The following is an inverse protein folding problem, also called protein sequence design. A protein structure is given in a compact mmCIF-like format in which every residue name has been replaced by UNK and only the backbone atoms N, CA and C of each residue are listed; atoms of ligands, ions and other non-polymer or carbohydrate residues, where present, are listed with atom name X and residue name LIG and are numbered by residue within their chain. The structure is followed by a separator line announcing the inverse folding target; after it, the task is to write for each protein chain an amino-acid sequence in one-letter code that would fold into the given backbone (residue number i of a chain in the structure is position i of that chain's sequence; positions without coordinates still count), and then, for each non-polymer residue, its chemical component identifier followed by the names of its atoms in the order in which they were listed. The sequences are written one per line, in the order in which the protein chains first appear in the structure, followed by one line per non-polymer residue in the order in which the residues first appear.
data_IF_295368545873
#
_entry.id   IF_295368545873
#
_cell.length_a   1.000
_cell.length_b   1.000
_cell.length_c   1.000
_cell.angle_alpha   90.00
_cell.angle_beta   90.00
_cell.angle_gamma   90.00
#
_symmetry.space_group_name_H-M   'P 1'
#
loop_
_entity.id
_entity.type
_entity.pdbx_description
1 polymer ?
#
# COMPACT_ATOMS: atom_id res chain seq x y z
N UNK A 1 -33.40 -33.17 -21.41
CA UNK A 1 -32.51 -33.40 -20.51
C UNK A 1 -31.44 -33.22 -21.58
N UNK A 2 -31.17 -32.13 -20.76
CA UNK A 2 -29.85 -31.42 -21.65
C UNK A 2 -28.50 -31.97 -20.99
N UNK A 3 -27.90 -32.63 -21.94
CA UNK A 3 -26.06 -33.15 -20.82
C UNK A 3 -25.52 -31.77 -21.23
N UNK A 4 -25.35 -31.93 -19.76
CA UNK A 4 -24.47 -30.93 -18.79
C UNK A 4 -23.23 -30.59 -19.33
N UNK A 5 -22.73 -29.78 -20.10
CA UNK A 5 -21.28 -29.74 -21.08
C UNK A 5 -19.75 -29.74 -20.16
N UNK A 6 -19.22 -30.72 -20.74
CA UNK A 6 -17.85 -31.19 -19.98
C UNK A 6 -17.07 -29.95 -20.17
N UNK A 7 -16.73 -28.92 -20.89
CA UNK A 7 -16.21 -28.57 -21.07
C UNK A 7 -16.15 -27.41 -19.99
N UNK A 8 -17.78 -26.69 -19.88
CA UNK A 8 -18.15 -25.82 -18.76
C UNK A 8 -17.85 -26.26 -17.73
N UNK A 9 -17.83 -27.53 -17.41
CA UNK A 9 -17.12 -27.86 -16.02
C UNK A 9 -15.78 -27.35 -15.83
N UNK A 10 -14.72 -27.73 -17.11
CA UNK A 10 -13.28 -27.91 -16.91
C UNK A 10 -13.06 -26.51 -17.10
N UNK A 11 -13.64 -25.34 -17.88
CA UNK A 11 -13.62 -23.87 -17.77
C UNK A 11 -14.29 -23.56 -16.32
N UNK A 12 -15.23 -24.52 -15.16
CA UNK A 12 -15.01 -23.52 -14.31
C UNK A 12 -14.12 -24.08 -13.20
N UNK A 13 -13.78 -25.29 -13.53
CA UNK A 13 -12.57 -25.79 -12.68
C UNK A 13 -11.08 -24.85 -12.83
N UNK A 14 -10.82 -24.62 -14.25
CA UNK A 14 -9.80 -23.51 -14.75
C UNK A 14 -9.56 -22.25 -13.98
N UNK A 15 -10.68 -21.49 -13.02
CA UNK A 15 -11.13 -20.33 -12.81
C UNK A 15 -10.40 -20.68 -11.40
N UNK A 16 -10.61 -21.19 -11.11
CA UNK A 16 -10.72 -21.50 -8.90
C UNK A 16 -9.15 -21.39 -9.17
N UNK A 17 -8.19 -21.01 -8.58
CA UNK A 17 -6.70 -20.68 -8.08
C UNK A 17 -7.46 -21.55 -6.77
N UNK A 18 -6.60 -23.03 -6.74
CA UNK A 18 -6.68 -23.69 -5.41
C UNK A 18 -6.35 -22.81 -3.96
N UNK A 19 -7.19 -23.55 -3.13
CA UNK A 19 -6.89 -22.50 -1.91
C UNK A 19 -5.59 -22.09 -1.32
N UNK A 20 -4.99 -22.84 -1.66
CA UNK A 20 -3.31 -23.41 -1.63
C UNK A 20 -2.42 -22.48 -2.11
N UNK A 21 -2.49 -21.32 -3.41
CA UNK A 21 -1.90 -21.21 -4.24
C UNK A 21 -2.30 -19.85 -3.63
N UNK A 22 -3.79 -19.50 -3.50
CA UNK A 22 -3.98 -18.14 -2.81
C UNK A 22 -3.33 -17.78 -1.43
N UNK A 23 -3.05 -18.75 -0.62
CA UNK A 23 -2.54 -18.77 0.86
C UNK A 23 -1.24 -18.24 0.72
N UNK A 24 -0.33 -19.02 -0.23
CA UNK A 24 1.30 -18.80 -0.50
C UNK A 24 1.29 -17.02 -1.13
N UNK A 25 0.53 -16.76 -1.75
CA UNK A 25 0.58 -15.33 -2.16
C UNK A 25 0.27 -14.08 -0.64
N UNK A 26 -0.78 -14.50 -0.23
CA UNK A 26 -0.60 -13.56 0.84
C UNK A 26 0.33 -13.92 2.19
N UNK A 27 0.96 -14.81 2.34
CA UNK A 27 2.13 -15.15 3.07
C UNK A 27 3.61 -14.75 2.14
N UNK A 28 3.33 -13.99 0.65
CA UNK A 28 4.69 -13.89 0.39
C UNK A 28 5.52 -12.82 0.58
N UNK A 29 6.74 -12.94 1.23
CA UNK A 29 7.61 -12.46 1.99
C UNK A 29 7.64 -10.91 1.89
N UNK A 30 7.15 -10.28 0.59
CA UNK A 30 7.33 -8.94 0.24
C UNK A 30 5.91 -8.63 0.52
N UNK A 31 4.67 -9.47 0.76
CA UNK A 31 3.37 -8.81 0.88
C UNK A 31 3.55 -9.01 2.48
N UNK A 32 3.97 -9.33 3.35
CA UNK A 32 4.54 -9.31 4.38
C UNK A 32 5.25 -8.20 5.05
N UNK A 33 6.11 -8.06 4.63
CA UNK A 33 7.27 -6.93 4.50
C UNK A 33 6.41 -5.49 4.13
N UNK A 34 5.88 -5.61 3.27
CA UNK A 34 5.01 -4.55 2.63
C UNK A 34 4.23 -3.90 3.93
N UNK A 35 3.06 -5.01 4.07
CA UNK A 35 2.40 -4.92 5.14
C UNK A 35 2.76 -4.41 6.06
N UNK A 36 3.74 -5.08 6.89
CA UNK A 36 4.54 -4.65 8.66
C UNK A 36 5.07 -3.49 8.25
N UNK A 37 5.82 -2.79 7.27
CA UNK A 37 6.82 -1.64 7.28
C UNK A 37 5.00 -0.20 7.43
N UNK A 38 4.30 -1.05 5.86
CA UNK A 38 3.07 0.10 5.93
C UNK A 38 2.48 0.27 7.64
N UNK A 39 2.29 -0.78 8.57
CA UNK A 39 1.61 -0.71 9.67
C UNK A 39 2.82 0.13 10.25
N UNK A 40 4.01 0.23 10.60
CA UNK A 40 4.63 0.78 10.99
C UNK A 40 4.70 2.45 11.06
N UNK A 41 4.83 2.61 9.41
CA UNK A 41 4.43 4.02 8.86
C UNK A 41 3.53 4.56 9.62
N UNK A 42 2.37 3.81 9.17
CA UNK A 42 0.96 4.53 9.68
C UNK A 42 0.86 4.81 10.87
N UNK A 43 1.70 4.11 12.19
CA UNK A 43 1.32 4.23 13.40
C UNK A 43 2.16 5.48 13.69
N UNK A 44 3.48 5.12 13.34
CA UNK A 44 4.60 6.15 13.63
C UNK A 44 4.41 7.46 13.00
N UNK A 45 3.71 7.45 11.61
CA UNK A 45 2.94 8.79 11.30
C UNK A 45 2.04 9.43 12.17
N UNK A 46 0.61 9.00 12.84
CA UNK A 46 0.08 8.93 13.65
C UNK A 46 0.93 9.67 15.13
N UNK A 47 1.75 8.93 15.42
CA UNK A 47 2.19 9.65 17.07
C UNK A 47 2.72 10.74 16.56
N UNK A 48 3.44 10.73 15.66
CA UNK A 48 4.21 12.16 14.90
C UNK A 48 3.02 13.53 14.62
N UNK A 49 1.88 12.90 14.16
CA UNK A 49 0.99 13.92 14.07
C UNK A 49 0.36 14.45 15.49
N UNK A 50 0.27 13.68 16.04
CA UNK A 50 -0.40 13.24 17.38
C UNK A 50 0.63 14.56 18.49
N UNK A 51 1.52 13.92 18.59
CA UNK A 51 3.35 14.65 19.58
C UNK A 51 3.60 16.37 18.71
N UNK A 52 3.08 16.44 17.15
CA UNK A 52 3.06 17.81 16.81
C UNK A 52 2.13 18.56 17.58
N UNK A 53 0.98 17.87 17.14
CA UNK A 53 -0.15 18.72 17.69
C UNK A 53 -0.32 19.40 19.52
N UNK A 54 0.37 18.42 20.10
CA UNK A 54 -0.10 18.10 21.71
C UNK A 54 1.16 18.87 22.33
N UNK A 55 2.16 18.06 21.48
CA UNK A 55 3.54 19.14 22.33
C UNK A 55 4.42 19.44 21.56
N UNK A 56 4.34 19.71 20.56
CA UNK A 56 5.14 20.57 19.56
C UNK A 56 6.99 19.72 19.55
N UNK A 57 6.22 18.32 19.70
CA UNK A 57 8.07 17.17 19.56
C UNK A 57 7.80 16.52 18.68
N UNK A 58 8.52 16.42 18.49
CA UNK A 58 9.10 15.28 16.95
C UNK A 58 9.67 13.63 17.43
N UNK A 59 8.77 12.78 18.55
CA UNK A 59 9.51 11.23 18.92
C UNK A 59 9.53 10.99 17.95
N UNK A 60 10.58 9.98 17.67
CA UNK A 60 10.82 8.74 16.74
C UNK A 60 11.17 8.87 15.12
N UNK A 61 11.06 10.34 14.93
CA UNK A 61 11.19 11.13 13.49
C UNK A 61 12.11 10.37 12.71
N UNK A 62 13.38 9.77 13.18
CA UNK A 62 14.58 9.31 12.74
C UNK A 62 14.26 7.80 12.00
N UNK A 63 13.58 7.29 12.98
CA UNK A 63 13.05 6.04 12.56
C UNK A 63 11.66 6.12 11.36
N UNK A 64 10.75 6.85 11.43
CA UNK A 64 9.63 7.15 10.57
C UNK A 64 10.29 7.20 9.00
N UNK A 65 11.64 7.85 9.23
CA UNK A 65 12.57 8.38 8.01
C UNK A 65 12.94 7.23 7.19
N UNK A 66 13.94 6.73 7.97
CA UNK A 66 14.36 5.06 7.51
C UNK A 66 13.55 4.60 7.66
N UNK A 67 12.45 3.83 8.10
CA UNK A 67 11.30 3.26 7.75
C UNK A 67 10.27 3.68 6.52
N UNK A 68 10.42 4.66 5.88
CA UNK A 68 9.78 5.53 4.99
C UNK A 68 10.20 5.10 3.81
N UNK A 69 12.10 5.13 3.94
CA UNK A 69 12.80 5.09 2.81
C UNK A 69 12.44 3.15 2.69
N UNK A 70 12.94 2.35 3.86
CA UNK A 70 12.62 0.92 3.50
C UNK A 70 11.04 0.84 2.79
N UNK A 71 9.87 1.11 3.45
CA UNK A 71 8.84 1.17 2.45
C UNK A 71 8.66 1.29 1.22
N UNK A 72 9.61 2.45 0.86
CA UNK A 72 9.58 3.12 -0.28
C UNK A 72 10.32 2.26 -1.21
N UNK A 73 11.04 1.50 -1.26
CA UNK A 73 12.15 0.50 -1.80
C UNK A 73 11.74 -0.67 -1.95
N UNK A 74 10.54 -1.22 -0.99
CA UNK A 74 9.69 -2.34 -0.93
C UNK A 74 8.71 -2.31 -1.84
N UNK A 75 8.26 -1.34 -1.74
CA UNK A 75 7.06 -0.46 -2.45
C UNK A 75 6.97 -0.82 -4.33
N UNK A 76 8.35 -0.21 -4.41
CA UNK A 76 9.23 -0.48 -5.48
C UNK A 76 9.15 -1.68 -6.51
N UNK A 77 9.47 -2.17 -5.51
CA UNK A 77 10.59 -3.90 -6.32
C UNK A 77 9.05 -4.88 -5.90
N UNK A 78 7.88 -4.22 -5.60
CA UNK A 78 6.68 -4.90 -5.15
C UNK A 78 5.68 -4.50 -6.56
N UNK A 79 5.84 -2.70 -6.74
CA UNK A 79 4.60 -2.33 -8.12
C UNK A 79 5.64 -3.05 -9.30
N UNK A 80 7.09 -3.28 -9.60
CA UNK A 80 7.26 -3.77 -10.36
C UNK A 80 7.12 -5.06 -10.87
N UNK A 81 7.13 -6.25 -9.58
CA UNK A 81 6.40 -7.15 -10.13
C UNK A 81 5.47 -7.48 -10.05
N UNK A 82 4.48 -6.36 -9.72
CA UNK A 82 2.95 -6.80 -9.84
C UNK A 82 3.01 -6.44 -11.12
N UNK A 83 3.14 -5.22 -12.19
CA UNK A 83 2.58 -4.70 -13.33
C UNK A 83 3.50 -6.11 -14.21
N UNK A 84 4.59 -6.23 -13.94
CA UNK A 84 5.29 -7.40 -15.00
C UNK A 84 4.47 -8.60 -15.40
N UNK A 85 3.59 -8.82 -14.30
CA UNK A 85 2.41 -10.20 -14.15
C UNK A 85 0.85 -9.64 -14.60
N UNK A 86 0.76 -9.32 -14.39
CA UNK A 86 -1.22 -8.26 -14.09
C UNK A 86 -1.61 -7.52 -15.66
N UNK A 87 -0.52 -7.63 -16.67
CA UNK A 87 -1.74 -6.94 -17.82
C UNK A 87 -2.18 -7.67 -18.84
N UNK A 88 -3.15 -7.10 -18.88
CA UNK A 88 -3.79 -5.98 -19.70
C UNK A 88 -4.91 -5.92 -18.21
N UNK A 89 -5.03 -4.34 -17.88
CA UNK A 89 -6.15 -3.54 -16.90
C UNK A 89 -7.23 -4.05 -17.44
N UNK A 90 -8.05 -4.40 -16.91
CA UNK A 90 -9.50 -4.57 -16.54
C UNK A 90 -10.13 -3.71 -15.81
N UNK A 91 -11.46 -2.73 -16.81
CA UNK A 91 -11.61 -2.03 -16.22
C UNK A 91 -13.19 -2.19 -15.16
N UNK A 92 -12.92 -3.03 -13.96
CA UNK A 92 -13.53 -3.26 -13.17
C UNK A 92 -13.45 -2.36 -11.55
N UNK A 93 -14.02 -2.35 -10.97
CA UNK A 93 -14.26 -1.54 -9.88
C UNK A 93 -13.38 -1.80 -8.71
N UNK A 94 -12.72 -3.57 -8.65
CA UNK A 94 -11.61 -3.61 -7.50
C UNK A 94 -9.98 -2.88 -8.12
N UNK A 95 -10.08 -3.28 -9.45
CA UNK A 95 -9.01 -2.56 -10.31
C UNK A 95 -8.55 -1.10 -10.36
N UNK A 96 -10.13 -0.21 -9.81
CA UNK A 96 -9.36 0.97 -9.85
C UNK A 96 -9.91 1.49 -8.30
N UNK A 97 -10.12 0.84 -7.20
CA UNK A 97 -9.52 1.21 -6.27
C UNK A 97 -8.08 0.47 -5.70
N UNK A 98 -7.60 -0.69 -6.69
CA UNK A 98 -5.99 -0.91 -6.37
C UNK A 98 -5.27 0.17 -6.92
N UNK A 99 -5.92 0.72 -8.42
CA UNK A 99 -5.15 2.03 -8.90
C UNK A 99 -4.98 3.57 -8.04
N UNK A 100 -5.97 3.67 -7.50
CA UNK A 100 -6.20 4.57 -6.53
C UNK A 100 -5.22 4.54 -5.02
N UNK A 101 -5.17 3.20 -4.11
CA UNK A 101 -4.23 2.70 -3.56
C UNK A 101 -2.80 3.13 -4.23
N UNK A 102 -2.47 2.42 -5.07
CA UNK A 102 -0.91 2.53 -6.13
C UNK A 102 -0.80 4.30 -6.24
N UNK A 103 -1.29 4.89 -6.56
CA UNK A 103 -1.40 6.04 -7.00
C UNK A 103 -0.91 7.16 -5.53
N UNK A 104 -2.52 6.75 -4.51
CA UNK A 104 -2.11 7.16 -3.51
C UNK A 104 -0.48 6.91 -2.60
N UNK A 105 -0.16 5.58 -2.62
CA UNK A 105 0.60 5.27 -1.96
C UNK A 105 2.38 5.68 -3.00
N UNK A 106 2.32 6.16 -4.06
CA UNK A 106 3.11 6.87 -4.73
C UNK A 106 3.41 8.39 -4.15
N UNK A 107 2.41 8.75 -4.32
CA UNK A 107 2.33 9.97 -3.74
C UNK A 107 3.20 10.29 -1.99
N UNK A 108 2.54 9.64 -1.58
CA UNK A 108 3.05 9.74 -0.58
C UNK A 108 4.23 8.83 -0.28
N UNK A 109 5.02 8.25 -0.59
CA UNK A 109 6.63 8.02 -0.97
C UNK A 109 7.24 9.12 -1.38
N UNK A 110 6.76 9.51 -2.36
CA UNK A 110 7.14 10.63 -3.19
C UNK A 110 7.74 12.02 -2.34
N UNK A 111 6.15 12.37 -1.45
CA UNK A 111 6.57 13.51 -0.40
C UNK A 111 7.01 13.17 0.82
N UNK A 112 7.34 12.07 1.21
CA UNK A 112 8.06 11.42 2.51
C UNK A 112 9.28 11.25 2.06
N UNK A 113 9.92 11.05 1.15
CA UNK A 113 10.89 10.82 0.50
C UNK A 113 11.93 12.52 0.66
N UNK A 114 10.97 13.37 0.10
CA UNK A 114 11.49 14.92 0.00
C UNK A 114 11.48 15.26 1.29
N UNK A 115 10.40 15.09 2.14
CA UNK A 115 10.47 15.59 3.52
C UNK A 115 11.72 15.02 3.95
N UNK A 116 12.00 13.91 3.77
CA UNK A 116 13.36 13.07 4.22
C UNK A 116 14.44 13.69 4.43
N UNK A 117 14.71 14.13 2.74
CA UNK A 117 15.83 14.33 2.40
C UNK A 117 15.74 15.69 2.92
N UNK A 118 14.82 16.99 3.60
CA UNK A 118 15.13 18.02 3.68
C UNK A 118 15.57 17.66 5.37
N UNK A 119 15.15 16.79 5.94
CA UNK A 119 15.27 16.20 7.29
C UNK A 119 17.02 16.01 7.41
N UNK A 120 17.45 14.93 6.17
CA UNK A 120 18.81 14.79 6.56
C UNK A 120 19.65 16.00 6.34
N UNK A 121 19.17 16.95 5.03
CA UNK A 121 20.24 18.24 4.88
C UNK A 121 20.28 19.02 6.09
N UNK A 122 19.10 19.47 6.99
CA UNK A 122 19.08 19.58 8.57
C UNK A 122 20.01 19.11 9.30
N UNK A 123 20.84 17.93 9.02
CA UNK A 123 21.34 17.40 10.27
C UNK A 123 22.98 17.50 9.36
N UNK A 124 23.35 17.22 8.84
CA UNK A 124 24.16 17.10 7.81
C UNK A 124 24.98 18.57 8.07
N UNK A 125 26.76 17.48 8.68
CA UNK A 125 27.60 18.65 8.50
C UNK A 125 27.44 20.17 7.88
N UNK A 126 27.23 21.36 8.43
CA UNK A 126 27.51 22.45 7.67
C UNK A 126 25.94 22.90 6.89
N UNK A 127 25.19 22.28 7.35
CA UNK A 127 23.44 22.43 6.87
C UNK A 127 22.92 23.46 7.74
N UNK A 128 23.42 24.98 6.75
CA UNK A 128 22.26 25.79 7.50
C UNK A 128 21.31 25.97 7.39
N UNK A 129 20.65 25.88 8.55
CA UNK A 129 19.15 25.72 9.58
C UNK A 129 18.49 26.78 8.48
N UNK A 130 17.54 26.90 7.98
CA UNK A 130 16.61 27.62 6.58
C UNK A 130 15.49 27.61 5.76
N UNK A 131 15.68 25.83 5.44
CA UNK A 131 14.62 25.80 4.19
C UNK A 131 13.49 25.03 5.71
N UNK A 132 12.57 25.54 6.06
CA UNK A 132 11.67 24.85 6.49
C UNK A 132 11.02 23.97 5.53
N UNK A 133 10.75 22.51 5.76
CA UNK A 133 9.90 22.03 5.64
C UNK A 133 8.89 22.91 4.63
N UNK A 134 8.55 22.72 3.19
CA UNK A 134 7.43 23.44 3.08
C UNK A 134 5.87 23.00 3.58
N UNK A 135 5.81 24.07 4.06
CA UNK A 135 4.17 23.79 4.44
C UNK A 135 2.92 22.90 3.52
N UNK A 136 3.38 23.19 2.48
CA UNK A 136 2.29 22.66 1.38
C UNK A 136 2.88 21.02 1.05
N UNK A 137 3.92 21.14 1.18
CA UNK A 137 4.51 19.29 1.30
C UNK A 137 3.72 18.36 2.00
N UNK A 138 4.22 19.14 3.29
CA UNK A 138 3.78 18.42 4.69
C UNK A 138 2.07 17.96 4.25
N UNK A 139 1.30 18.96 4.12
CA UNK A 139 -0.09 19.01 4.20
C UNK A 139 -0.25 17.90 3.38
N UNK A 140 0.55 17.81 1.97
CA UNK A 140 0.10 16.50 1.02
C UNK A 140 0.40 15.28 1.39
N UNK A 141 1.83 15.33 2.18
CA UNK A 141 1.96 14.10 2.73
C UNK A 141 1.08 13.47 3.93
N UNK A 142 0.38 14.06 4.77
CA UNK A 142 -0.61 14.05 5.56
C UNK A 142 -2.10 13.80 5.11
N UNK A 143 -2.20 14.15 4.01
CA UNK A 143 -3.41 14.32 3.27
C UNK A 143 -3.22 12.77 2.61
N UNK A 144 -2.22 12.91 2.19
CA UNK A 144 -1.87 11.47 1.20
C UNK A 144 -2.49 10.37 1.83
N UNK A 145 -1.72 10.66 3.23
CA UNK A 145 -1.43 9.04 4.01
C UNK A 145 -2.75 8.88 4.63
N UNK A 146 -3.53 9.85 4.59
CA UNK A 146 -5.26 9.00 4.62
C UNK A 146 -6.22 9.00 3.47
N UNK A 147 -5.65 9.47 2.12
CA UNK A 147 -5.77 8.41 1.35
C UNK A 147 -5.19 7.02 1.16
N UNK A 148 -3.86 6.45 1.37
CA UNK A 148 -3.11 5.31 1.47
C UNK A 148 -3.97 4.69 2.30
N UNK A 149 -4.28 5.20 3.59
CA UNK A 149 -4.99 4.01 4.42
C UNK A 149 -6.95 3.81 3.97
N UNK A 150 -7.02 4.22 3.33
CA UNK A 150 -8.56 4.94 2.51
C UNK A 150 -8.46 3.82 1.95
N UNK A 151 -8.01 3.49 0.32
CA UNK A 151 -7.16 3.27 -0.75
C UNK A 151 -7.10 1.64 -0.32
N UNK A 152 -5.97 1.46 0.14
CA UNK A 152 -5.37 0.13 0.29
C UNK A 152 -5.70 -0.21 1.39
N UNK A 153 -6.86 -0.26 2.34
CA UNK A 153 -7.58 -0.62 2.94
C UNK A 153 -9.26 -1.34 2.50
N UNK A 154 -9.62 0.17 1.41
CA UNK A 154 -10.88 -0.48 0.52
C UNK A 154 -10.73 -1.35 -0.62
N UNK A 155 -9.62 -1.65 -0.59
CA UNK A 155 -8.56 -2.67 -2.03
C UNK A 155 -8.69 -3.62 -1.53
N UNK A 156 -8.05 -3.90 -0.01
CA UNK A 156 -7.44 -5.27 0.49
C UNK A 156 -8.93 -5.81 1.02
N UNK A 157 -10.10 -4.94 1.54
CA UNK A 157 -11.59 -5.40 1.76
C UNK A 157 -11.94 -6.07 0.28
N UNK A 158 -12.03 -5.36 -0.53
CA UNK A 158 -13.00 -5.71 -2.17
C UNK A 158 -11.94 -7.03 -2.25
N UNK A 159 -10.68 -7.52 -2.32
CA UNK A 159 -9.79 -8.74 -2.66
C UNK A 159 -10.69 -9.63 -1.70
N UNK A 160 -10.49 -9.33 -0.55
CA UNK A 160 -10.96 -10.54 0.71
C UNK A 160 -12.61 -10.58 0.50
N UNK A 161 -13.69 -9.84 -0.10
CA UNK A 161 -14.86 -10.07 -0.25
C UNK A 161 -15.11 -10.87 -2.08
N UNK A 162 -14.39 -10.54 -3.20
CA UNK A 162 -14.32 -11.06 -3.91
C UNK A 162 -13.86 -12.47 -3.98
N UNK A 163 -13.05 -12.47 -2.95
CA UNK A 163 -12.45 -14.30 -2.78
C UNK A 163 -12.92 -15.06 -1.78
N UNK A 164 -13.83 -14.47 -0.79
CA UNK A 164 -14.91 -15.17 0.08
C UNK A 164 -16.39 -15.14 -1.22
N UNK A 165 -16.58 -14.54 -2.00
CA UNK A 165 -17.85 -14.64 -2.82
C UNK A 165 -17.73 -16.26 -3.85
N UNK A 166 -16.04 -16.47 -4.45
CA UNK A 166 -15.84 -17.37 -5.09
C UNK A 166 -15.58 -18.87 -4.30
N UNK A 167 -15.22 -18.49 -3.05
CA UNK A 167 -15.56 -19.70 -2.39
C UNK A 167 -16.27 -19.83 -1.27
N UNK A 168 -17.39 -19.87 -2.04
CA UNK A 168 -18.96 -20.32 -1.42
C UNK A 168 -19.57 -21.33 -2.48
N UNK A 169 -19.52 -22.37 -1.87
CA UNK A 169 -20.12 -23.60 -3.09
C UNK A 169 -21.40 -23.32 -3.61
N UNK A 170 -22.24 -22.61 -1.81
CA UNK A 170 -23.62 -22.54 -2.15
C UNK A 170 -24.87 -21.10 -2.96
N UNK A 171 -23.81 -20.60 -3.32
CA UNK A 171 -24.13 -18.67 -3.32
C UNK A 171 -24.16 -18.94 -4.81
N UNK A 172 -25.19 -18.95 -5.90
CA UNK A 172 -26.10 -18.36 -6.76
C UNK A 172 -26.10 -19.92 -8.29
#
# INVERSE_FOLDING_TARGET
MSPSDPLLALASDKRRAPPEFRARRLTAPLFVALGALLAIEAVGGMVLFFARLTWSSRPGEALHVWCGIGLTLVYAVYQWRHWSRVAPFRARFDYLLGLLAALSMALVNATGLWLGAVWLLERAPGGGSGRPAAPLLTALHDVGSMLVLTFVGAHVGAVLMRDRRAGDPTGG
#
